data_IF_002756069157
#
_entry.id   IF_002756069157
#
_cell.length_a   1.000
_cell.length_b   1.000
_cell.length_c   1.000
_cell.angle_alpha   90.00
_cell.angle_beta   90.00
_cell.angle_gamma   90.00
#
_symmetry.space_group_name_H-M   'P 1'
#
loop_
_entity.id
_entity.type
_entity.pdbx_description
1 polymer ?
#
# COMPACT_ATOMS: atom_id res chain seq x y z
N UNK A 1 -14.75 17.36 -6.20
CA UNK A 1 -13.46 16.72 -6.24
C UNK A 1 -12.51 16.95 -6.55
N UNK A 2 -11.25 17.71 -6.13
CA UNK A 2 -9.86 18.35 -6.90
C UNK A 2 -9.11 17.88 -7.73
N UNK A 3 -8.40 18.14 -8.54
CA UNK A 3 -8.06 17.85 -9.69
C UNK A 3 -6.68 16.96 -9.96
N UNK A 4 -6.64 15.87 -9.51
CA UNK A 4 -5.09 15.47 -9.32
C UNK A 4 -3.84 15.58 -10.11
N UNK A 5 -2.69 15.92 -9.29
CA UNK A 5 -1.54 16.11 -9.65
C UNK A 5 -1.43 15.66 -11.26
N UNK A 6 -0.82 16.02 -12.36
CA UNK A 6 -0.23 15.28 -13.44
C UNK A 6 0.58 14.21 -13.15
N UNK A 7 1.44 14.04 -11.94
CA UNK A 7 2.44 13.24 -11.50
C UNK A 7 1.26 12.03 -11.00
N UNK A 8 0.40 12.13 -10.16
CA UNK A 8 -0.71 11.06 -10.12
C UNK A 8 -1.29 10.42 -11.57
N UNK A 9 -1.93 11.21 -12.18
CA UNK A 9 -2.71 10.55 -13.33
C UNK A 9 -1.57 10.11 -14.31
N UNK A 10 -0.16 10.26 -14.81
CA UNK A 10 0.89 9.50 -14.98
C UNK A 10 1.20 8.11 -14.41
N UNK A 11 1.24 8.08 -13.17
CA UNK A 11 0.82 7.03 -12.72
C UNK A 11 -0.22 5.92 -12.55
N UNK A 12 -1.61 6.73 -12.54
CA UNK A 12 -2.93 5.82 -12.68
C UNK A 12 -2.59 5.28 -14.07
N UNK A 13 -2.24 5.85 -15.23
CA UNK A 13 -2.43 5.25 -16.70
C UNK A 13 -1.65 4.14 -16.75
N UNK A 14 -0.81 3.94 -15.77
CA UNK A 14 0.08 2.46 -16.17
C UNK A 14 -0.64 1.25 -15.80
N UNK A 15 -1.99 1.65 -14.76
CA UNK A 15 -2.31 1.09 -14.04
C UNK A 15 -4.03 0.31 -14.49
N UNK A 16 -3.51 -0.77 -15.09
CA UNK A 16 -5.33 -1.39 -15.56
C UNK A 16 -6.00 -1.85 -14.18
N UNK A 17 -7.17 -1.17 -13.82
CA UNK A 17 -8.29 -1.39 -12.88
C UNK A 17 -8.73 -2.98 -12.95
N UNK A 18 -9.21 -2.96 -14.34
CA UNK A 18 -9.73 -4.72 -14.43
C UNK A 18 -9.42 -5.94 -14.34
N UNK A 19 -7.66 -5.71 -14.79
CA UNK A 19 -6.66 -6.63 -14.54
C UNK A 19 -6.44 -6.99 -13.25
N UNK A 20 -6.56 -8.43 -12.79
CA UNK A 20 -5.51 -8.72 -11.78
C UNK A 20 -4.22 -9.12 -11.54
N UNK A 21 -3.22 -8.48 -10.74
CA UNK A 21 -1.45 -8.58 -10.88
C UNK A 21 -1.64 -9.64 -9.64
N UNK A 22 -0.58 -10.69 -10.03
CA UNK A 22 0.42 -11.17 -9.11
C UNK A 22 1.24 -10.84 -8.24
N UNK A 23 1.40 -11.07 -6.97
CA UNK A 23 1.79 -9.95 -6.22
C UNK A 23 3.49 -9.63 -6.67
N UNK A 24 3.94 -9.82 -7.63
CA UNK A 24 5.04 -9.85 -8.13
C UNK A 24 5.04 -8.60 -9.35
N UNK A 25 4.06 -8.83 -10.19
CA UNK A 25 4.12 -8.23 -10.87
C UNK A 25 3.48 -6.78 -9.95
N UNK A 26 2.64 -6.82 -9.36
CA UNK A 26 2.37 -5.81 -8.70
C UNK A 26 3.27 -4.78 -7.79
N UNK A 27 4.28 -5.46 -7.13
CA UNK A 27 5.50 -4.98 -6.82
C UNK A 27 6.42 -4.16 -7.90
N UNK A 28 6.67 -4.60 -8.68
CA UNK A 28 7.79 -4.11 -10.08
C UNK A 28 6.51 -2.67 -10.38
N UNK A 29 5.46 -2.75 -10.66
CA UNK A 29 4.81 -1.48 -10.52
C UNK A 29 4.71 -0.51 -9.95
N UNK A 30 4.48 -0.62 -8.78
CA UNK A 30 4.76 0.00 -7.72
C UNK A 30 6.21 0.91 -6.99
N UNK A 31 7.04 0.29 -8.12
CA UNK A 31 8.56 0.60 -8.14
C UNK A 31 8.34 1.45 -9.32
N UNK A 32 8.23 1.06 -10.57
CA UNK A 32 8.05 2.13 -11.54
C UNK A 32 7.17 3.23 -11.03
N UNK A 33 5.64 3.29 -10.46
CA UNK A 33 5.14 4.64 -9.85
C UNK A 33 5.72 5.56 -8.86
N UNK A 34 6.97 5.17 -8.55
CA UNK A 34 7.53 5.58 -7.45
C UNK A 34 8.53 7.07 -8.05
N UNK A 35 7.95 8.16 -7.82
CA UNK A 35 8.83 9.19 -8.76
C UNK A 35 9.13 10.27 -8.15
N UNK A 36 8.88 9.94 -6.51
CA UNK A 36 9.82 10.71 -5.52
C UNK A 36 10.87 10.89 -5.42
N UNK A 37 11.65 11.75 -4.75
CA UNK A 37 13.10 11.74 -4.82
C UNK A 37 13.66 11.14 -2.63
N UNK A 38 12.46 10.62 -2.06
CA UNK A 38 12.90 10.51 -0.80
C UNK A 38 12.08 8.64 -0.82
N UNK A 39 12.60 7.70 -0.02
CA UNK A 39 12.31 6.55 0.27
C UNK A 39 10.53 6.48 0.80
N UNK A 40 10.14 6.32 -0.26
CA UNK A 40 8.58 5.70 -0.54
C UNK A 40 7.99 4.86 0.90
N UNK A 41 7.25 4.56 1.06
CA UNK A 41 5.97 3.76 1.84
C UNK A 41 5.31 2.96 1.27
N UNK A 42 5.14 2.05 1.06
CA UNK A 42 4.46 0.96 0.33
C UNK A 42 3.17 0.58 1.01
N UNK A 43 2.13 0.88 0.90
CA UNK A 43 0.62 0.44 2.05
C UNK A 43 -0.44 -0.70 1.20
N UNK A 44 -0.66 -1.26 1.95
CA UNK A 44 -1.56 -2.38 1.04
C UNK A 44 -3.24 -2.24 2.20
N UNK A 45 -4.05 -1.98 1.49
CA UNK A 45 -4.88 -1.92 1.77
C UNK A 45 -5.59 -3.45 1.35
N UNK A 46 -6.26 -4.33 2.41
CA UNK A 46 -7.04 -5.30 2.89
C UNK A 46 -8.47 -4.82 2.93
N UNK A 47 -9.14 -5.07 2.35
CA UNK A 47 -11.06 -5.23 2.42
C UNK A 47 -11.40 -6.27 3.44
N UNK A 48 -11.59 -6.00 4.89
CA UNK A 48 -12.34 -7.59 5.45
C UNK A 48 -13.73 -7.43 5.45
N UNK A 49 -14.87 -8.19 5.39
CA UNK A 49 -15.98 -8.46 5.97
C UNK A 49 -16.37 -8.32 7.19
N UNK A 50 -15.77 -7.77 8.10
CA UNK A 50 -15.85 -7.72 9.40
C UNK A 50 -16.82 -6.35 9.65
N UNK A 51 -17.57 -6.31 10.62
CA UNK A 51 -18.62 -5.09 10.67
C UNK A 51 -18.06 -4.48 11.77
N UNK A 52 -17.30 -3.12 11.78
CA UNK A 52 -16.88 -2.26 13.00
C UNK A 52 -18.11 -1.82 14.22
N UNK A 53 -19.54 -2.56 13.69
CA UNK A 53 -20.38 -2.05 14.54
C UNK A 53 -20.51 -3.71 15.81
N UNK A 54 -20.04 -4.33 15.40
CA UNK A 54 -19.66 -5.78 16.34
C UNK A 54 -17.94 -6.14 17.09
N UNK A 55 -17.83 -5.37 18.58
CA UNK A 55 -16.73 -5.41 18.76
C UNK A 55 -15.67 -6.54 18.42
N UNK A 56 -16.04 -7.79 18.44
CA UNK A 56 -15.35 -9.09 18.16
C UNK A 56 -15.07 -9.23 17.12
N UNK A 57 -15.59 -8.61 15.54
CA UNK A 57 -14.98 -8.59 14.81
C UNK A 57 -13.99 -7.01 14.41
N UNK A 58 -13.74 -6.74 15.66
CA UNK A 58 -12.59 -5.92 15.26
C UNK A 58 -11.29 -6.20 15.18
N UNK A 59 -10.43 -6.15 13.86
CA UNK A 59 -8.98 -6.56 14.04
C UNK A 59 -8.10 -5.80 14.12
N UNK A 60 -7.07 -5.93 15.26
CA UNK A 60 -6.34 -5.20 15.64
C UNK A 60 -5.46 -6.15 16.09
N UNK A 61 -4.27 -6.37 15.35
CA UNK A 61 -2.78 -7.24 15.44
C UNK A 61 -1.36 -6.50 15.14
N UNK A 62 -0.51 -6.98 15.74
CA UNK A 62 0.84 -6.37 15.41
C UNK A 62 1.36 -7.95 15.07
N UNK A 63 2.24 -7.74 13.83
CA UNK A 63 2.94 -8.73 12.96
C UNK A 63 4.32 -8.31 12.97
N UNK A 64 5.19 -8.92 12.84
CA UNK A 64 6.52 -8.81 12.67
C UNK A 64 6.58 -9.28 11.29
N UNK A 65 7.11 -8.16 9.82
CA UNK A 65 7.52 -8.90 8.71
C UNK A 65 8.83 -9.23 8.92
N UNK A 66 8.85 -10.55 8.14
CA UNK A 66 9.85 -11.48 8.01
C UNK A 66 11.19 -10.25 7.13
N UNK A 67 10.86 -9.60 6.68
CA UNK A 67 11.98 -8.76 5.91
C UNK A 67 12.20 -7.38 7.11
N UNK A 68 11.65 -7.12 8.07
CA UNK A 68 11.45 -6.03 8.77
C UNK A 68 10.81 -5.04 8.14
N UNK A 69 10.63 -3.91 8.97
CA UNK A 69 10.26 -2.61 8.91
C UNK A 69 11.02 -1.66 7.61
N UNK A 70 12.34 -2.00 7.10
CA UNK A 70 13.15 -0.72 6.66
C UNK A 70 13.33 0.49 7.49
N UNK A 71 13.12 0.48 8.82
CA UNK A 71 13.48 1.56 9.68
C UNK A 71 14.17 0.82 10.78
N UNK A 72 15.20 1.44 11.43
CA UNK A 72 16.04 1.27 12.47
C UNK A 72 15.27 1.83 13.76
N UNK A 73 14.85 0.88 14.31
CA UNK A 73 14.56 0.86 16.00
C UNK A 73 15.23 1.38 16.54
N UNK A 74 14.79 2.49 17.36
CA UNK A 74 16.18 2.76 18.65
C UNK A 74 15.08 2.98 20.22
N UNK A 75 15.20 1.70 20.70
CA UNK A 75 14.98 1.20 21.77
C UNK A 75 15.05 2.43 22.58
N UNK A 76 14.45 2.97 23.81
CA UNK A 76 15.04 4.01 24.61
C UNK A 76 15.10 3.22 26.30
#
# INVERSE_FOLDING_TARGET
MSNRSRRYTDAESEIDKNKEYYPQEAVEIVKKSANTKFDETVELHIRTNADPRHADQNVRGVTVLPHGIGKKIRVL
#
